data_IF_280888353214
#
_entry.id   IF_280888353214
#
_cell.length_a   1.000
_cell.length_b   1.000
_cell.length_c   1.000
_cell.angle_alpha   90.00
_cell.angle_beta   90.00
_cell.angle_gamma   90.00
#
_symmetry.space_group_name_H-M   'P 1'
#
loop_
_entity.id
_entity.type
_entity.pdbx_description
1 polymer ?
#
# COMPACT_ATOMS: atom_id res chain seq x y z
N UNK A 1 1.34 12.76 25.09
CA UNK A 1 2.25 11.74 23.90
C UNK A 1 1.62 11.55 22.56
N UNK A 2 2.29 11.23 21.41
CA UNK A 2 1.88 11.91 20.18
C UNK A 2 1.37 9.78 19.17
N UNK A 3 0.39 10.53 18.77
CA UNK A 3 0.25 9.17 18.05
C UNK A 3 -0.04 9.13 16.97
N UNK A 4 0.60 7.62 15.84
CA UNK A 4 0.59 7.90 14.53
C UNK A 4 -1.02 8.33 13.84
N UNK A 5 -0.44 9.00 13.02
CA UNK A 5 -1.63 9.76 11.78
C UNK A 5 -2.45 11.06 12.34
N UNK A 6 -2.01 11.74 13.35
CA UNK A 6 -2.02 12.62 13.53
C UNK A 6 -3.49 13.08 14.56
N UNK A 7 -3.67 11.90 15.37
CA UNK A 7 -4.85 12.07 16.63
C UNK A 7 -4.63 11.28 17.46
N UNK A 8 -5.13 11.81 18.77
CA UNK A 8 -4.56 11.46 20.22
C UNK A 8 -6.02 10.98 20.52
N UNK A 9 -6.02 10.20 21.69
CA UNK A 9 -7.38 10.12 23.00
C UNK A 9 -6.74 11.30 23.80
N UNK A 10 -7.47 12.25 24.33
CA UNK A 10 -8.20 13.07 24.74
C UNK A 10 -9.01 12.91 25.82
N UNK A 11 -8.98 12.85 27.62
CA UNK A 11 -10.10 12.32 28.36
C UNK A 11 -10.95 13.81 28.23
N UNK A 12 -12.16 13.58 28.55
CA UNK A 12 -13.43 14.46 28.56
C UNK A 12 -13.11 14.86 29.74
N UNK A 13 -13.82 16.17 30.05
CA UNK A 13 -13.68 17.34 31.01
C UNK A 13 -15.04 16.93 31.71
N UNK A 14 -15.10 17.25 33.05
CA UNK A 14 -15.96 16.03 34.10
C UNK A 14 -17.32 16.35 33.45
N UNK A 15 -17.72 17.80 32.86
CA UNK A 15 -19.02 17.90 32.66
C UNK A 15 -19.67 17.27 31.60
N UNK A 16 -18.60 16.84 30.45
CA UNK A 16 -18.81 16.40 29.20
C UNK A 16 -19.19 14.86 29.58
N UNK A 17 -18.91 14.40 31.31
CA UNK A 17 -18.52 12.65 31.13
C UNK A 17 -19.98 12.58 31.68
N UNK A 18 -21.06 11.52 30.92
CA UNK A 18 -22.18 11.11 31.34
C UNK A 18 -22.46 10.87 32.96
N UNK A 19 -23.73 11.25 33.37
CA UNK A 19 -23.64 11.48 34.78
C UNK A 19 -23.70 9.48 35.28
N UNK A 20 -24.23 8.98 34.59
CA UNK A 20 -24.38 7.43 34.67
C UNK A 20 -23.03 6.93 34.69
N UNK A 21 -22.10 7.56 34.06
CA UNK A 21 -20.49 6.64 34.24
C UNK A 21 -20.17 7.26 35.57
N UNK A 22 -20.49 8.28 36.20
CA UNK A 22 -20.05 8.77 37.55
C UNK A 22 -20.68 8.01 38.61
N UNK A 23 -22.20 7.56 38.46
CA UNK A 23 -22.62 6.53 39.04
C UNK A 23 -22.66 5.33 39.10
N UNK A 24 -22.93 4.72 38.29
CA UNK A 24 -22.90 3.35 37.56
C UNK A 24 -21.41 2.48 36.93
N UNK A 25 -20.23 3.17 37.34
CA UNK A 25 -19.34 2.20 36.75
C UNK A 25 -19.39 0.51 36.73
N UNK A 26 -19.47 0.46 38.03
CA UNK A 26 -19.34 -1.13 38.06
C UNK A 26 -20.41 -1.55 37.14
N UNK A 27 -21.51 -1.16 36.06
CA UNK A 27 -22.81 -1.92 35.34
C UNK A 27 -22.53 -1.69 34.23
N UNK A 28 -21.95 -0.69 33.82
CA UNK A 28 -21.19 -0.29 32.56
C UNK A 28 -20.07 -1.21 31.68
N UNK A 29 -20.47 -1.40 30.77
CA UNK A 29 -19.09 -2.42 29.63
C UNK A 29 -18.13 -1.80 29.56
N UNK A 30 -16.70 -2.26 30.20
CA UNK A 30 -15.13 -1.01 30.15
C UNK A 30 -15.21 -0.76 28.92
N UNK A 31 -15.58 -1.26 27.75
CA UNK A 31 -15.51 -0.43 26.35
C UNK A 31 -16.09 0.72 26.50
N UNK A 32 -17.47 0.76 26.21
CA UNK A 32 -18.38 1.74 26.78
C UNK A 32 -18.01 3.23 27.72
N UNK A 33 -16.90 2.61 29.06
CA UNK A 33 -16.53 3.38 29.86
C UNK A 33 -15.25 4.23 29.04
N UNK A 34 -14.84 3.24 28.24
CA UNK A 34 -13.24 3.71 27.65
C UNK A 34 -13.79 5.41 26.79
N UNK A 35 -14.96 4.62 26.06
CA UNK A 35 -15.54 5.60 24.57
C UNK A 35 -16.46 7.01 25.49
N UNK A 36 -16.85 6.56 26.43
CA UNK A 36 -17.19 7.75 27.42
C UNK A 36 -16.64 8.61 28.30
N UNK A 37 -14.97 8.14 28.65
CA UNK A 37 -14.17 9.17 28.98
C UNK A 37 -13.02 9.48 28.23
N UNK A 38 -13.07 9.23 26.83
CA UNK A 38 -11.76 9.73 25.81
C UNK A 38 -13.03 9.75 24.68
N UNK A 39 -12.33 11.03 24.39
CA UNK A 39 -12.65 11.76 22.80
C UNK A 39 -11.10 10.86 22.23
N UNK A 40 -11.39 10.85 20.53
CA UNK A 40 -10.52 11.18 19.63
C UNK A 40 -10.27 11.98 19.02
N UNK A 41 -9.07 12.98 19.05
CA UNK A 41 -9.01 14.37 18.37
C UNK A 41 -7.66 14.37 17.70
N UNK A 42 -7.72 15.33 16.68
CA UNK A 42 -6.58 15.50 16.25
C UNK A 42 -5.70 16.18 16.58
N UNK A 43 -4.13 16.02 16.21
CA UNK A 43 -3.30 16.86 16.71
C UNK A 43 -3.17 18.36 16.34
N UNK A 44 -3.33 18.84 15.15
CA UNK A 44 -3.86 20.23 14.61
C UNK A 44 -5.43 20.79 15.53
N UNK A 45 -4.46 21.75 15.50
CA UNK A 45 -5.58 22.56 16.81
C UNK A 45 -6.49 24.01 15.82
N UNK A 46 -5.99 23.65 14.55
CA UNK A 46 -7.31 24.04 13.46
C UNK A 46 -8.40 22.89 12.98
N UNK A 47 -9.58 23.20 13.66
CA UNK A 47 -10.67 22.59 13.37
C UNK A 47 -10.74 21.34 15.14
N UNK A 48 -11.98 21.50 15.75
CA UNK A 48 -11.71 20.39 16.81
C UNK A 48 -12.90 19.12 15.58
N UNK A 49 -13.01 18.20 16.19
CA UNK A 49 -14.04 17.42 15.56
C UNK A 49 -15.94 17.78 16.21
N UNK A 50 -16.10 19.14 15.21
CA UNK A 50 -17.70 19.00 15.39
C UNK A 50 -17.97 17.70 14.34
N UNK A 51 -18.97 17.30 14.78
CA UNK A 51 -19.83 16.19 14.63
C UNK A 51 -19.76 15.68 13.39
N UNK A 52 -18.54 15.04 12.80
CA UNK A 52 -18.60 13.90 12.07
C UNK A 52 -19.53 12.76 12.38
N UNK A 53 -20.29 12.66 13.30
CA UNK A 53 -21.82 11.37 12.97
C UNK A 53 -23.18 12.27 12.64
N UNK A 54 -22.99 13.47 12.37
CA UNK A 54 -24.19 14.16 11.86
C UNK A 54 -24.15 13.85 10.38
N UNK A 55 -25.11 12.92 9.75
CA UNK A 55 -25.47 12.34 8.50
C UNK A 55 -25.88 14.00 7.71
N UNK A 56 -25.88 15.53 8.48
CA UNK A 56 -25.71 16.53 7.86
C UNK A 56 -24.37 17.30 7.88
N UNK A 57 -23.08 16.45 7.87
CA UNK A 57 -21.79 17.18 7.42
C UNK A 57 -21.48 17.35 6.25
N UNK A 58 -22.08 16.38 5.47
CA UNK A 58 -21.41 15.80 3.97
C UNK A 58 -22.22 16.53 3.22
N UNK A 59 -23.57 17.26 3.70
CA UNK A 59 -24.47 17.37 2.70
C UNK A 59 -24.46 18.80 2.76
N UNK A 60 -23.67 19.47 3.59
CA UNK A 60 -23.67 20.75 3.83
C UNK A 60 -23.24 21.58 2.33
N UNK A 61 -22.26 21.12 1.60
CA UNK A 61 -22.10 21.61 0.19
C UNK A 61 -23.44 21.61 -0.68
N UNK A 62 -24.54 20.93 -0.52
CA UNK A 62 -25.70 20.73 -1.24
C UNK A 62 -26.88 21.36 -1.25
N UNK A 63 -27.76 22.36 -1.71
CA UNK A 63 -28.73 23.04 -1.52
C UNK A 63 -29.62 21.83 -0.63
N UNK A 64 -30.81 22.52 0.11
CA UNK A 64 -31.48 21.62 0.77
C UNK A 64 -32.62 21.13 0.06
N UNK A 65 -32.70 21.31 -1.14
CA UNK A 65 -34.14 20.85 -1.50
C UNK A 65 -33.40 19.58 -2.52
N UNK A 66 -31.99 19.33 -3.04
CA UNK A 66 -31.30 17.99 -3.33
C UNK A 66 -30.74 17.27 -2.34
N UNK A 67 -31.02 17.56 -0.72
CA UNK A 67 -30.50 16.95 0.13
C UNK A 67 -32.16 15.86 0.52
N UNK A 68 -33.09 15.81 0.16
CA UNK A 68 -34.49 15.51 0.50
C UNK A 68 -34.92 14.75 -0.83
N UNK A 69 -34.16 15.14 -2.59
CA UNK A 69 -35.06 14.37 -3.39
C UNK A 69 -33.83 13.96 -4.27
N UNK A 70 -33.39 12.47 -3.78
CA UNK A 70 -31.82 12.08 -4.86
C UNK A 70 -32.42 11.84 -6.15
N UNK A 71 -33.61 11.41 -5.96
CA UNK A 71 -34.14 10.80 -7.70
C UNK A 71 -34.51 11.84 -8.58
N UNK A 72 -34.50 13.45 -7.94
CA UNK A 72 -34.72 14.44 -9.13
C UNK A 72 -33.37 14.98 -9.59
N UNK A 73 -32.31 14.43 -8.77
CA UNK A 73 -30.87 15.13 -9.74
C UNK A 73 -30.74 14.69 -11.28
N UNK A 74 -29.58 15.38 -11.76
CA UNK A 74 -29.07 15.67 -13.19
C UNK A 74 -28.62 14.18 -13.16
N UNK A 75 -27.86 13.60 -13.75
CA UNK A 75 -27.02 12.68 -14.10
C UNK A 75 -26.09 13.02 -13.42
N UNK A 76 -25.37 14.19 -13.67
CA UNK A 76 -24.10 14.23 -13.44
C UNK A 76 -23.99 14.79 -11.76
N UNK A 77 -25.15 15.09 -11.31
CA UNK A 77 -25.28 15.78 -10.03
C UNK A 77 -25.30 14.61 -9.14
N UNK A 78 -25.90 13.60 -9.64
CA UNK A 78 -26.04 12.23 -8.41
C UNK A 78 -24.73 11.67 -8.96
N UNK A 79 -23.70 11.46 -9.94
CA UNK A 79 -22.60 10.92 -9.64
C UNK A 79 -21.94 11.61 -8.91
N UNK A 80 -21.98 12.69 -8.35
CA UNK A 80 -20.93 13.84 -7.62
C UNK A 80 -21.95 12.90 -6.23
N UNK A 81 -22.90 13.02 -5.75
CA UNK A 81 -23.96 12.39 -4.72
C UNK A 81 -23.27 11.29 -4.06
N UNK A 82 -23.00 10.43 -5.30
CA UNK A 82 -23.33 9.06 -4.92
C UNK A 82 -21.54 8.85 -4.28
N UNK A 83 -20.46 9.66 -5.22
CA UNK A 83 -19.50 9.38 -4.73
C UNK A 83 -18.87 10.66 -3.03
N UNK A 84 -20.00 11.15 -2.88
CA UNK A 84 -19.93 11.74 -1.53
C UNK A 84 -20.00 11.41 -0.70
N UNK A 85 -21.31 9.89 -0.69
CA UNK A 85 -21.63 9.18 0.31
C UNK A 85 -20.61 8.41 0.34
N UNK A 86 -19.69 7.64 -1.01
CA UNK A 86 -18.90 6.97 -0.56
C UNK A 86 -17.43 7.09 0.49
N UNK A 87 -17.40 8.41 0.10
CA UNK A 87 -16.26 9.36 0.52
C UNK A 87 -16.61 9.44 2.30
N UNK A 88 -17.60 9.45 2.60
CA UNK A 88 -17.99 9.31 4.23
C UNK A 88 -17.47 8.05 4.35
N UNK A 89 -18.66 6.77 4.02
CA UNK A 89 -18.61 5.91 4.17
C UNK A 89 -16.83 5.21 4.75
N UNK A 90 -16.40 5.82 3.69
CA UNK A 90 -15.19 5.54 3.68
C UNK A 90 -14.16 6.07 5.22
N UNK A 91 -14.45 7.62 5.53
CA UNK A 91 -14.08 8.35 6.41
C UNK A 91 -14.13 7.51 7.64
N UNK A 92 -15.21 6.96 7.71
CA UNK A 92 -16.51 6.95 9.14
C UNK A 92 -15.23 5.25 9.40
N UNK A 93 -15.31 4.11 8.43
CA UNK A 93 -14.29 3.26 8.39
C UNK A 93 -13.22 3.57 9.05
N UNK A 94 -12.36 4.53 8.35
CA UNK A 94 -11.01 5.16 8.64
C UNK A 94 -10.89 5.29 10.32
N UNK A 95 -12.09 6.31 10.80
CA UNK A 95 -12.06 6.89 12.35
C UNK A 95 -12.03 5.85 13.27
N UNK A 96 -12.92 4.50 12.85
CA UNK A 96 -13.54 3.26 13.46
C UNK A 96 -11.91 2.46 13.65
N UNK A 97 -10.81 2.42 12.60
CA UNK A 97 -10.00 1.93 12.47
C UNK A 97 -8.67 2.50 13.26
N UNK A 98 -8.92 4.13 13.30
CA UNK A 98 -7.70 5.01 14.05
C UNK A 98 -8.06 5.00 15.54
N UNK A 99 -9.69 4.81 15.83
CA UNK A 99 -9.89 4.60 17.62
C UNK A 99 -9.91 3.47 17.44
N UNK A 100 -9.79 2.40 17.13
CA UNK A 100 -9.31 0.67 17.62
C UNK A 100 -7.31 0.78 17.95
N UNK A 101 -7.46 1.16 16.84
CA UNK A 101 -5.63 1.24 17.34
C UNK A 101 -5.34 1.70 18.59
N UNK A 102 -5.94 3.14 18.58
CA UNK A 102 -5.48 4.28 19.75
C UNK A 102 -6.12 3.59 21.45
N UNK A 103 -7.27 2.86 21.27
CA UNK A 103 -7.98 1.73 22.25
C UNK A 103 -6.94 0.98 22.28
N UNK A 104 -6.41 0.16 21.67
CA UNK A 104 -5.37 -1.01 21.75
C UNK A 104 -3.46 -0.30 21.98
N UNK A 105 -3.39 0.72 21.87
CA UNK A 105 -1.78 1.30 22.52
C UNK A 105 -2.82 1.96 23.95
N UNK A 106 -3.72 2.53 24.15
CA UNK A 106 -3.87 2.82 25.50
C UNK A 106 -4.21 1.50 26.41
N UNK A 107 -4.34 0.58 25.94
CA UNK A 107 -4.35 -0.58 26.61
C UNK A 107 -2.42 -1.21 27.33
N UNK A 108 -1.65 -1.28 26.07
CA UNK A 108 -0.57 -1.59 26.23
C UNK A 108 0.19 -0.41 27.15
N UNK A 109 -0.04 0.54 27.03
CA UNK A 109 0.64 2.04 27.58
C UNK A 109 0.50 2.07 29.28
N UNK A 110 -1.09 1.59 29.58
CA UNK A 110 -1.63 1.91 31.15
C UNK A 110 -2.38 0.58 31.58
N UNK A 111 -0.89 -0.81 31.80
CA UNK A 111 -1.41 -1.82 31.93
C UNK A 111 -2.10 -1.94 33.34
N UNK A 112 -1.81 -0.75 34.27
CA UNK A 112 -2.11 -1.33 36.01
C UNK A 112 -3.43 -0.34 36.09
N UNK A 113 -4.10 0.25 35.19
CA UNK A 113 -5.18 0.82 35.57
C UNK A 113 -6.34 -0.31 35.54
N UNK A 114 -7.21 -0.24 36.62
CA UNK A 114 -8.34 -0.74 36.67
C UNK A 114 -9.41 -1.28 35.22
N UNK A 115 -9.46 0.30 35.08
CA UNK A 115 -10.27 0.11 33.38
C UNK A 115 -9.22 -0.75 32.36
N UNK A 116 -8.23 -1.00 32.55
CA UNK A 116 -7.33 -1.62 31.73
C UNK A 116 -7.73 -3.30 31.63
N UNK A 117 -7.44 -3.60 33.09
CA UNK A 117 -7.51 -4.92 33.47
C UNK A 117 -9.11 -5.57 33.59
N UNK A 118 -9.91 -4.73 33.35
CA UNK A 118 -11.40 -5.16 32.85
C UNK A 118 -11.73 -5.65 31.41
N UNK A 119 -11.11 -4.15 30.65
CA UNK A 119 -10.95 -4.30 29.50
C UNK A 119 -10.75 -5.35 28.86
N UNK A 120 -9.50 -5.65 28.93
CA UNK A 120 -8.58 -7.22 28.68
C UNK A 120 -9.15 -8.28 28.82
N UNK A 121 -10.19 -8.73 29.78
CA UNK A 121 -11.24 -9.44 30.25
C UNK A 121 -12.35 -9.50 29.13
N UNK A 122 -12.27 -7.95 28.46
CA UNK A 122 -13.92 -8.55 27.54
C UNK A 122 -13.37 -8.96 26.38
N UNK A 123 -14.16 -9.49 25.40
CA UNK A 123 -14.21 -10.02 23.77
C UNK A 123 -13.33 -8.98 22.85
N UNK A 124 -13.93 -7.74 23.10
CA UNK A 124 -13.24 -6.40 22.93
C UNK A 124 -11.73 -6.37 22.97
N UNK A 125 -11.31 -6.13 24.15
CA UNK A 125 -10.13 -5.94 24.55
C UNK A 125 -9.25 -7.29 24.06
N UNK A 126 -9.34 -8.29 24.05
CA UNK A 126 -8.68 -9.34 23.75
C UNK A 126 -8.64 -9.24 22.13
N UNK A 127 -9.37 -8.72 21.30
CA UNK A 127 -9.48 -8.55 19.54
C UNK A 127 -8.35 -7.39 19.29
N UNK A 128 -8.62 -6.16 20.42
CA UNK A 128 -7.36 -5.07 20.03
C UNK A 128 -5.83 -5.73 20.40
N UNK A 129 -5.71 -6.60 21.81
CA UNK A 129 -4.61 -7.02 21.74
C UNK A 129 -4.45 -8.17 20.52
N UNK A 130 -5.02 -8.28 19.93
CA UNK A 130 -4.45 -10.10 18.93
C UNK A 130 -4.25 -8.81 17.51
N UNK A 131 -5.39 -7.60 17.13
CA UNK A 131 -5.05 -6.56 16.23
C UNK A 131 -3.27 -6.20 16.26
N UNK A 132 -3.23 -5.80 17.79
CA UNK A 132 -1.37 -5.52 17.56
C UNK A 132 -0.80 -6.57 17.85
N UNK A 133 -0.86 -7.91 17.80
CA UNK A 133 0.09 -8.98 18.14
C UNK A 133 0.43 -9.25 16.66
N UNK A 134 -0.72 -8.96 15.91
CA UNK A 134 -0.65 -9.08 14.48
C UNK A 134 0.64 -8.50 13.81
N UNK A 135 0.55 -6.92 14.45
CA UNK A 135 1.00 -5.83 13.93
C UNK A 135 2.77 -5.95 14.21
N UNK A 136 2.24 -6.19 15.70
CA UNK A 136 4.34 -6.88 16.36
C UNK A 136 5.36 -7.24 14.95
N UNK A 137 6.56 -6.87 14.20
CA UNK A 137 7.33 -7.55 13.52
C UNK A 137 7.51 -8.67 13.84
N UNK A 138 6.30 -10.01 12.96
CA UNK A 138 6.66 -11.18 13.21
C UNK A 138 7.83 -11.39 13.23
N UNK A 139 8.95 -11.92 13.63
CA UNK A 139 10.08 -12.99 13.19
C UNK A 139 9.81 -13.50 11.79
N UNK A 140 10.04 -13.33 10.52
CA UNK A 140 9.75 -14.03 9.29
C UNK A 140 9.85 -15.43 9.96
N UNK A 141 8.26 -16.35 10.12
CA UNK A 141 8.58 -17.55 10.26
C UNK A 141 9.30 -17.95 8.93
N UNK A 142 10.48 -18.55 8.88
CA UNK A 142 11.02 -18.87 7.68
C UNK A 142 10.41 -19.39 6.55
N UNK A 143 9.49 -19.06 5.50
CA UNK A 143 8.65 -20.61 4.76
C UNK A 143 7.58 -19.01 4.60
N UNK A 144 7.18 -18.38 3.17
CA UNK A 144 6.31 -18.92 2.37
C UNK A 144 5.42 -19.89 3.00
N UNK A 145 4.22 -20.79 2.75
CA UNK A 145 3.90 -21.95 2.89
C UNK A 145 4.90 -23.21 2.39
N UNK A 146 4.25 -24.38 2.08
CA UNK A 146 4.80 -25.04 1.08
C UNK A 146 4.60 -24.43 -0.46
N UNK A 147 3.39 -24.32 -0.02
CA UNK A 147 2.84 -23.34 -1.43
C UNK A 147 2.55 -22.16 -0.76
N UNK A 148 2.00 -21.11 -2.06
CA UNK A 148 1.24 -20.06 -2.17
C UNK A 148 -0.07 -20.14 -1.53
N UNK A 149 -0.53 -21.37 -1.94
CA UNK A 149 -1.69 -21.92 -1.69
C UNK A 149 -2.54 -22.05 0.28
N UNK A 150 -1.03 -21.50 0.94
CA UNK A 150 -1.17 -21.75 2.21
C UNK A 150 -1.25 -20.42 3.15
N UNK A 151 -0.95 -19.61 2.09
CA UNK A 151 -1.46 -18.24 2.26
C UNK A 151 -2.68 -17.46 1.68
N UNK A 152 -3.26 -17.81 0.61
CA UNK A 152 -4.41 -17.75 -0.15
C UNK A 152 -5.54 -18.50 0.70
N UNK A 153 -4.95 -19.69 1.27
CA UNK A 153 -6.13 -20.38 1.88
C UNK A 153 -6.25 -20.31 3.43
N UNK A 154 -5.50 -19.56 4.07
CA UNK A 154 -5.48 -18.62 4.97
C UNK A 154 -6.26 -17.72 4.69
N UNK A 155 -6.06 -17.02 4.01
CA UNK A 155 -7.48 -15.60 3.90
C UNK A 155 -8.47 -15.89 2.71
N UNK A 156 -8.96 -17.57 2.80
CA UNK A 156 -10.00 -17.60 2.48
C UNK A 156 -10.31 -17.50 0.58
N UNK A 157 -9.15 -17.65 0.24
CA UNK A 157 -9.22 -17.11 -1.13
C UNK A 157 -9.78 -18.66 -2.14
N UNK A 158 -10.62 -18.48 -2.66
CA UNK A 158 -10.75 -19.95 -3.47
C UNK A 158 -10.14 -19.85 -4.51
N UNK A 159 -8.62 -20.50 -4.22
CA UNK A 159 -7.97 -20.87 -5.50
C UNK A 159 -8.10 -22.06 -6.31
N UNK A 160 -9.39 -22.73 -6.56
CA UNK A 160 -10.10 -23.62 -7.35
C UNK A 160 -10.58 -22.85 -8.54
N UNK A 161 -10.55 -21.63 -8.84
CA UNK A 161 -11.15 -20.84 -9.43
C UNK A 161 -10.41 -20.33 -10.37
N UNK A 162 -9.37 -20.59 -10.56
CA UNK A 162 -8.28 -19.78 -11.22
C UNK A 162 -7.46 -20.60 -12.53
N UNK A 163 -8.15 -20.64 -13.55
CA UNK A 163 -7.96 -20.96 -15.16
C UNK A 163 -6.81 -21.05 -15.23
N UNK A 164 -6.14 -22.31 -15.49
CA UNK A 164 -4.51 -22.70 -15.70
C UNK A 164 -4.12 -21.96 -16.57
N UNK A 165 -4.36 -21.31 -17.91
CA UNK A 165 -4.48 -20.09 -18.93
C UNK A 165 -4.89 -18.98 -18.77
N UNK A 166 -4.66 -17.90 -18.45
CA UNK A 166 -5.32 -16.77 -18.98
C UNK A 166 -4.36 -15.63 -19.67
N UNK A 167 -5.69 -14.75 -20.55
CA UNK A 167 -5.28 -14.31 -21.30
C UNK A 167 -5.45 -12.80 -21.11
N UNK A 168 -5.04 -11.40 -20.88
CA UNK A 168 -5.56 -10.47 -20.87
C UNK A 168 -4.85 -9.68 -22.06
N UNK A 169 -6.19 -9.28 -22.78
CA UNK A 169 -5.70 -8.14 -23.91
C UNK A 169 -5.70 -7.02 -23.43
N UNK A 170 -5.13 -5.86 -24.43
CA UNK A 170 -4.97 -4.14 -23.54
C UNK A 170 -5.19 -3.88 -25.05
N UNK A 171 -6.61 -3.16 -24.85
CA UNK A 171 -7.00 -2.47 -25.83
C UNK A 171 -7.23 -0.64 -25.36
N UNK A 172 -6.92 -0.28 -27.39
CA UNK A 172 -7.45 1.31 -27.33
C UNK A 172 -9.07 1.87 -26.76
N UNK A 173 -9.22 2.27 -26.05
CA UNK A 173 -10.58 2.64 -25.24
C UNK A 173 -11.52 3.73 -26.63
N UNK A 174 -12.13 3.31 -27.05
CA UNK A 174 -13.74 3.18 -27.80
C UNK A 174 -13.10 2.90 -29.41
N UNK A 175 -11.82 2.45 -29.68
CA UNK A 175 -11.25 1.62 -31.14
C UNK A 175 -11.57 0.94 -30.97
N UNK A 176 -11.48 0.28 -29.76
CA UNK A 176 -10.73 -1.14 -29.63
C UNK A 176 -10.23 -2.03 -30.38
N UNK A 177 -8.83 -1.17 -30.78
CA UNK A 177 -7.75 -2.03 -31.28
C UNK A 177 -6.72 -2.11 -29.94
N UNK A 178 -6.41 -3.32 -30.65
CA UNK A 178 -5.33 -4.21 -29.54
C UNK A 178 -4.00 -3.93 -30.01
N UNK A 179 -3.05 -3.36 -28.30
CA UNK A 179 -1.72 -2.37 -28.73
C UNK A 179 -0.69 -3.96 -28.11
N UNK A 180 -1.20 -4.33 -27.16
CA UNK A 180 -0.52 -5.64 -27.07
C UNK A 180 -1.80 -6.73 -25.57
N UNK A 181 -0.46 -7.88 -25.76
CA UNK A 181 -1.70 -9.24 -24.77
C UNK A 181 -0.48 -9.52 -23.88
N UNK A 182 -0.84 -9.76 -22.33
CA UNK A 182 -0.11 -10.77 -21.62
C UNK A 182 -0.57 -12.34 -21.56
N UNK A 183 -0.35 -12.86 -21.66
CA UNK A 183 -0.74 -14.40 -21.57
C UNK A 183 0.03 -15.46 -20.12
N UNK A 184 -0.79 -15.70 -19.28
CA UNK A 184 0.08 -16.28 -18.49
C UNK A 184 -0.94 -17.46 -18.23
N UNK A 185 0.24 -18.71 -18.01
CA UNK A 185 0.25 -20.17 -17.51
C UNK A 185 0.57 -20.35 -16.39
N UNK A 186 -0.23 -21.24 -15.29
CA UNK A 186 -0.02 -21.60 -14.40
C UNK A 186 0.05 -23.40 -13.82
N UNK A 187 0.59 -23.70 -13.28
CA UNK A 187 0.81 -25.36 -12.55
C UNK A 187 -0.30 -25.35 -11.72
N UNK A 188 -0.66 -26.67 -11.05
CA UNK A 188 -1.95 -27.21 -10.39
C UNK A 188 -1.24 -26.77 -9.18
N UNK A 189 -0.54 -25.58 -9.07
CA UNK A 189 -0.27 -25.49 -7.79
C UNK A 189 -0.16 -23.85 -7.76
N UNK A 190 -0.85 -23.54 -9.55
CA UNK A 190 -0.81 -21.60 -8.94
C UNK A 190 -0.04 -21.17 -9.58
N UNK A 191 1.05 -21.64 -9.50
CA UNK A 191 2.54 -21.03 -9.59
C UNK A 191 2.59 -20.82 -11.33
N UNK A 192 3.09 -19.19 -11.44
CA UNK A 192 2.94 -18.76 -12.99
C UNK A 192 4.36 -19.80 -13.47
N UNK A 193 4.13 -20.50 -15.02
CA UNK A 193 4.81 -21.42 -15.09
C UNK A 193 5.60 -20.78 -16.34
N UNK A 194 4.63 -19.84 -17.02
CA UNK A 194 4.61 -19.53 -18.31
C UNK A 194 4.21 -18.24 -18.46
N UNK A 195 5.13 -16.69 -19.15
CA UNK A 195 4.35 -15.77 -19.87
C UNK A 195 4.74 -15.24 -20.66
N UNK A 196 3.82 -14.72 -21.74
CA UNK A 196 4.35 -14.12 -22.92
C UNK A 196 3.69 -12.77 -22.96
N UNK A 197 4.60 -11.50 -23.15
CA UNK A 197 3.95 -10.26 -23.17
C UNK A 197 4.50 -10.15 -24.90
N UNK A 198 3.51 -9.97 -25.47
CA UNK A 198 3.23 -9.08 -26.88
C UNK A 198 3.64 -7.84 -27.20
N UNK A 199 4.86 -7.80 -27.35
CA UNK A 199 5.70 -6.73 -27.54
C UNK A 199 5.89 -6.30 -28.71
N UNK A 200 6.32 -5.46 -29.93
CA UNK A 200 6.65 -5.49 -31.32
C UNK A 200 8.31 -5.62 -30.98
N UNK A 201 9.30 -6.19 -31.95
CA UNK A 201 8.60 -6.61 -33.34
C UNK A 201 8.49 -8.43 -32.58
N UNK A 202 8.56 -8.69 -31.44
CA UNK A 202 8.56 -10.14 -30.97
C UNK A 202 7.74 -9.94 -29.69
N UNK A 203 7.29 -11.12 -29.21
CA UNK A 203 6.91 -11.70 -27.87
C UNK A 203 7.46 -11.99 -26.98
N UNK A 204 7.83 -11.00 -25.46
CA UNK A 204 8.91 -11.96 -24.78
C UNK A 204 8.34 -12.95 -24.15
N UNK A 205 8.75 -14.33 -24.47
CA UNK A 205 8.15 -15.03 -23.72
C UNK A 205 9.21 -15.59 -22.36
N UNK A 206 8.94 -15.99 -21.59
CA UNK A 206 9.03 -16.66 -20.59
C UNK A 206 8.30 -17.87 -19.84
N UNK A 207 9.48 -19.05 -19.48
CA UNK A 207 9.46 -20.24 -18.56
C UNK A 207 9.66 -19.75 -17.52
N UNK A 208 8.90 -20.34 -16.22
CA UNK A 208 9.69 -20.42 -15.15
C UNK A 208 9.18 -21.94 -14.26
N UNK A 209 11.33 -21.98 -13.58
CA UNK A 209 10.63 -23.24 -13.31
C UNK A 209 11.43 -22.95 -11.59
N UNK A 210 10.88 -23.72 -10.97
CA UNK A 210 10.84 -24.01 -9.52
C UNK A 210 11.61 -24.98 -8.53
N UNK A 211 12.35 -24.44 -7.44
CA UNK A 211 12.49 -25.87 -6.85
C UNK A 211 12.09 -26.52 -5.86
N UNK A 212 12.25 -27.21 -5.37
CA UNK A 212 11.30 -28.46 -4.53
C UNK A 212 10.74 -27.52 -3.24
N UNK A 213 11.16 -26.59 -2.96
CA UNK A 213 10.36 -25.69 -2.02
C UNK A 213 9.40 -24.63 -2.78
N UNK A 214 8.89 -25.00 -3.65
CA UNK A 214 8.45 -24.07 -4.76
C UNK A 214 8.62 -22.22 -4.94
N UNK A 215 10.22 -22.27 -4.63
CA UNK A 215 11.24 -21.12 -5.06
C UNK A 215 11.50 -20.81 -6.51
N UNK A 216 10.72 -20.25 -7.04
CA UNK A 216 11.70 -19.77 -8.34
C UNK A 216 13.06 -19.76 -8.71
N UNK A 217 13.57 -20.62 -9.37
CA UNK A 217 14.97 -21.08 -9.28
C UNK A 217 15.53 -20.49 -10.80
N UNK A 218 15.15 -21.00 -11.80
CA UNK A 218 15.37 -20.18 -12.93
C UNK A 218 14.30 -20.06 -13.68
N UNK A 219 14.67 -18.47 -14.73
CA UNK A 219 14.02 -18.17 -15.72
C UNK A 219 14.80 -18.39 -17.07
N UNK A 220 13.37 -18.80 -18.00
CA UNK A 220 14.23 -19.36 -19.39
C UNK A 220 13.40 -18.33 -20.10
N UNK A 221 13.84 -17.97 -21.69
CA UNK A 221 13.55 -17.35 -22.58
C UNK A 221 14.42 -17.74 -23.37
N UNK A 222 14.03 -17.62 -24.73
CA UNK A 222 14.85 -18.48 -26.20
C UNK A 222 15.16 -19.38 -26.07
N UNK A 223 14.73 -20.66 -24.95
CA UNK A 223 15.49 -22.00 -24.90
C UNK A 223 17.03 -21.79 -23.89
N UNK A 224 17.25 -20.26 -23.38
CA UNK A 224 18.36 -19.89 -22.34
C UNK A 224 17.91 -19.44 -20.99
N UNK A 225 18.66 -20.09 -20.20
CA UNK A 225 18.26 -19.58 -18.86
C UNK A 225 18.79 -18.20 -19.03
N UNK A 226 17.95 -17.47 -18.39
CA UNK A 226 18.12 -15.82 -18.26
C UNK A 226 18.22 -15.32 -16.73
N UNK A 227 17.68 -16.21 -15.85
CA UNK A 227 17.90 -15.81 -14.34
C UNK A 227 18.11 -17.13 -13.47
N UNK A 228 18.69 -17.00 -12.83
CA UNK A 228 18.98 -18.20 -11.98
C UNK A 228 19.10 -17.60 -10.19
N UNK A 229 18.31 -18.58 -9.71
CA UNK A 229 17.77 -18.03 -8.26
C UNK A 229 18.65 -19.19 -7.60
N UNK A 230 19.02 -19.04 -5.84
CA UNK A 230 19.45 -19.86 -4.77
C UNK A 230 19.29 -19.25 -4.11
N UNK A 231 18.65 -20.85 -3.28
CA UNK A 231 17.84 -20.20 -1.85
C UNK A 231 18.63 -21.47 -0.46
N UNK A 232 18.70 -20.41 0.69
CA UNK A 232 19.28 -21.25 1.46
C UNK A 232 17.71 -21.91 2.47
N UNK A 233 18.71 -22.86 3.61
CA UNK A 233 17.16 -23.31 4.39
C UNK A 233 16.38 -22.67 4.93
N UNK A 234 16.90 -21.33 4.90
CA UNK A 234 15.42 -20.48 5.76
C UNK A 234 15.33 -19.70 4.54
N UNK A 235 14.76 -20.25 3.65
CA UNK A 235 14.12 -19.26 2.22
C UNK A 235 15.07 -17.94 2.25
N UNK A 236 16.37 -17.63 2.43
CA UNK A 236 17.17 -16.46 1.77
C UNK A 236 17.35 -16.74 0.85
N UNK A 237 17.78 -15.94 -0.16
CA UNK A 237 18.30 -15.65 -1.55
C UNK A 237 19.48 -15.56 -1.48
N UNK A 238 20.58 -16.66 -1.18
CA UNK A 238 21.56 -16.72 -1.47
C UNK A 238 22.43 -16.29 -2.60
N UNK A 239 21.97 -16.44 -3.81
CA UNK A 239 22.25 -15.75 -5.28
C UNK A 239 21.47 -15.79 -5.92
N UNK A 240 21.86 -14.66 -6.62
CA UNK A 240 20.89 -13.93 -7.85
C UNK A 240 21.89 -13.80 -9.33
N UNK A 241 21.30 -14.27 -10.51
CA UNK A 241 22.21 -13.66 -11.47
C UNK A 241 21.33 -13.69 -12.69
N UNK A 242 21.31 -12.42 -13.41
CA UNK A 242 20.26 -12.41 -14.72
C UNK A 242 21.19 -11.95 -15.96
N UNK A 243 20.56 -12.16 -16.80
CA UNK A 243 21.57 -11.33 -18.20
C UNK A 243 22.22 -10.36 -18.37
N UNK A 244 21.50 -9.55 -17.37
CA UNK A 244 22.27 -8.21 -17.39
C UNK A 244 22.93 -7.81 -15.97
N UNK A 245 22.94 -8.71 -14.68
CA UNK A 245 23.48 -8.64 -13.67
C UNK A 245 24.10 -9.59 -13.74
N UNK A 246 25.65 -9.59 -13.43
CA UNK A 246 26.63 -10.14 -12.53
C UNK A 246 25.89 -11.22 -11.16
N UNK A 247 26.19 -12.39 -11.30
CA UNK A 247 26.08 -13.47 -10.07
C UNK A 247 25.73 -12.29 -8.67
N UNK A 248 24.99 -12.23 -8.31
CA UNK A 248 25.34 -11.60 -6.74
C UNK A 248 25.08 -12.37 -5.93
N UNK A 249 26.17 -11.96 -4.95
CA UNK A 249 26.02 -13.34 -3.46
C UNK A 249 25.25 -12.18 -2.50
N UNK A 250 24.30 -13.29 -1.44
CA UNK A 250 23.64 -12.22 -0.61
C UNK A 250 24.04 -12.72 0.80
N UNK A 251 23.97 -12.09 1.74
CA UNK A 251 24.55 -12.35 3.04
C UNK A 251 23.50 -11.64 4.04
N UNK A 252 22.84 -12.15 4.87
CA UNK A 252 22.02 -12.19 5.74
C UNK A 252 22.39 -12.48 7.56
N UNK A 253 21.99 -10.89 8.11
CA UNK A 253 22.39 -11.13 9.58
C UNK A 253 21.57 -12.32 10.86
N UNK A 254 21.34 -12.72 11.84
CA UNK A 254 20.63 -13.49 12.41
C UNK A 254 19.56 -13.28 12.23
N UNK A 255 19.03 -12.23 11.76
CA UNK A 255 17.21 -11.68 12.30
C UNK A 255 16.68 -11.35 10.60
N UNK A 256 17.87 -12.07 9.84
CA UNK A 256 17.20 -12.39 8.36
C UNK A 256 16.84 -11.06 7.70
N UNK A 257 18.16 -10.09 8.76
CA UNK A 257 17.84 -8.59 7.91
C UNK A 257 19.14 -8.43 6.45
N UNK A 258 18.75 -8.36 5.25
CA UNK A 258 20.11 -8.48 3.87
C UNK A 258 21.10 -7.43 4.31
N UNK A 259 22.14 -7.88 5.01
CA UNK A 259 23.67 -7.07 5.43
C UNK A 259 24.49 -6.45 3.87
N UNK A 260 24.06 -7.47 3.09
CA UNK A 260 25.19 -7.52 1.68
C UNK A 260 24.23 -8.15 0.60
N UNK A 261 24.31 -7.42 -0.64
CA UNK A 261 23.92 -7.92 -1.99
C UNK A 261 25.06 -7.37 -3.02
N UNK A 262 25.67 -8.42 -3.21
CA UNK A 262 27.11 -8.10 -3.99
C UNK A 262 28.26 -6.97 -3.62
N UNK A 263 28.35 -6.41 -4.01
CA UNK A 263 29.12 -5.18 -3.40
C UNK A 263 28.07 -3.93 -2.63
N UNK A 264 26.80 -3.94 -2.42
CA UNK A 264 25.59 -3.13 -1.93
C UNK A 264 25.74 -3.53 -0.54
N UNK A 265 26.13 -2.58 0.57
CA UNK A 265 26.15 -3.03 2.16
C UNK A 265 25.28 -2.32 2.64
N UNK A 266 24.35 -3.07 3.29
CA UNK A 266 22.86 -2.30 3.80
C UNK A 266 23.12 -2.53 5.51
N UNK A 267 22.44 -1.17 6.23
CA UNK A 267 21.94 -0.95 7.76
C UNK A 267 20.77 -0.78 7.89
N UNK A 268 20.12 -0.90 9.30
CA UNK A 268 19.07 -1.16 9.42
C UNK A 268 18.56 -0.34 10.94
N UNK A 269 17.53 -0.35 10.99
CA UNK A 269 17.25 0.43 12.84
C UNK A 269 16.62 -0.95 13.90
N UNK A 270 16.93 -0.49 14.98
CA UNK A 270 15.66 -1.44 15.39
C UNK A 270 14.45 -1.50 15.75
N UNK A 271 13.51 -0.78 14.63
CA UNK A 271 12.62 -0.85 13.67
C UNK A 271 12.58 -2.47 12.36
N UNK A 272 14.27 -2.34 11.87
CA UNK A 272 14.20 -3.40 11.11
C UNK A 272 14.10 -2.24 9.43
N UNK A 273 13.78 -1.27 9.37
CA UNK A 273 13.93 -0.31 8.21
C UNK A 273 15.35 0.02 7.40
N UNK A 274 15.63 -0.13 6.49
CA UNK A 274 17.04 0.37 5.71
C UNK A 274 17.25 1.90 5.78
N UNK A 275 18.20 2.01 7.28
CA UNK A 275 19.08 3.63 7.18
C UNK A 275 19.93 3.68 6.47
N UNK A 276 20.34 2.79 5.73
CA UNK A 276 21.82 3.34 5.26
C UNK A 276 22.27 1.78 4.14
N UNK A 277 22.29 2.62 2.99
CA UNK A 277 22.89 1.76 1.67
C UNK A 277 24.40 2.30 1.32
N UNK A 278 25.41 1.03 1.24
CA UNK A 278 26.90 1.61 0.52
C UNK A 278 27.03 0.77 -0.39
N UNK A 279 27.08 1.68 -1.57
CA UNK A 279 27.82 0.75 -2.36
C UNK A 279 29.37 1.34 -2.87
N UNK A 280 29.92 0.21 -2.86
CA UNK A 280 31.79 0.90 -3.44
C UNK A 280 31.89 2.51 -3.10
N UNK A 281 31.40 2.48 -1.62
CA UNK A 281 31.79 3.95 -1.01
C UNK A 281 31.20 4.76 -1.08
N UNK A 282 29.83 4.93 -2.22
CA UNK A 282 28.67 5.67 -2.56
C UNK A 282 27.65 5.60 -1.29
N UNK A 283 27.69 6.69 -0.45
CA UNK A 283 26.56 5.81 0.67
C UNK A 283 25.18 6.95 0.63
N UNK A 284 24.44 6.21 0.78
CA UNK A 284 22.67 6.70 0.52
C UNK A 284 22.46 6.50 2.18
N UNK A 285 21.58 7.85 3.25
CA UNK A 285 20.99 7.45 4.06
C UNK A 285 19.38 7.32 4.18
N UNK A 286 18.77 6.82 5.03
CA UNK A 286 17.48 7.30 4.80
C UNK A 286 17.25 7.02 6.48
N UNK A 287 15.69 8.53 6.18
CA UNK A 287 15.57 8.54 7.47
C UNK A 287 13.65 8.44 7.53
N UNK A 288 13.46 8.02 8.64
CA UNK A 288 11.20 7.34 8.84
C UNK A 288 11.23 8.51 9.62
N UNK A 289 9.54 9.02 9.28
CA UNK A 289 8.65 9.45 10.18
C UNK A 289 8.52 8.02 11.30
N UNK A 290 8.43 8.32 12.50
CA UNK A 290 7.89 7.66 13.40
C UNK A 290 6.54 6.79 13.15
N UNK A 291 5.89 7.23 12.28
CA UNK A 291 4.94 6.58 11.56
C UNK A 291 5.35 5.57 10.76
N UNK A 292 6.21 5.39 10.29
CA UNK A 292 6.43 3.90 9.41
C UNK A 292 7.29 5.00 8.19
N UNK A 293 6.56 5.54 7.50
CA UNK A 293 7.14 6.42 6.06
C UNK A 293 8.62 6.93 6.17
N UNK A 294 8.82 6.61 4.66
CA UNK A 294 10.24 7.35 4.33
C UNK A 294 9.83 8.88 4.22
N UNK A 295 10.39 9.87 4.70
CA UNK A 295 10.29 11.31 4.29
C UNK A 295 11.56 11.94 4.14
N UNK A 296 12.56 11.22 3.90
CA UNK A 296 14.02 11.79 3.82
C UNK A 296 14.89 10.84 3.02
N UNK A 297 16.04 11.15 2.25
CA UNK A 297 16.96 10.06 1.65
C UNK A 297 18.05 11.08 1.23
N UNK A 298 19.65 10.89 1.60
CA UNK A 298 20.51 11.22 1.43
C UNK A 298 20.99 11.01 0.56
N UNK A 299 21.92 11.38 -1.11
CA UNK A 299 22.19 10.50 -2.13
C UNK A 299 23.82 10.71 -1.87
N UNK A 300 24.63 10.12 -2.19
CA UNK A 300 25.86 9.93 -2.52
C UNK A 300 26.29 11.23 -2.71
N UNK A 301 25.55 12.09 -4.28
CA UNK A 301 26.02 13.31 -4.83
C UNK A 301 25.49 14.25 -4.00
N UNK A 302 25.64 14.51 -2.40
CA UNK A 302 24.74 15.75 -2.13
C UNK A 302 23.49 16.02 -2.23
N UNK A 303 22.56 15.49 -3.07
CA UNK A 303 21.27 15.97 -2.90
C UNK A 303 20.38 14.80 -1.31
N UNK A 304 19.17 15.57 -1.19
CA UNK A 304 18.67 15.52 0.12
C UNK A 304 17.29 15.34 -1.07
N UNK A 305 16.55 14.77 -0.74
CA UNK A 305 14.84 13.92 -1.69
C UNK A 305 14.05 14.55 0.32
N UNK A 306 13.38 14.81 -0.16
CA UNK A 306 12.39 14.89 0.77
C UNK A 306 11.08 14.00 0.70
N UNK A 307 10.17 13.90 1.73
CA UNK A 307 8.93 13.22 1.29
C UNK A 307 7.91 14.12 2.22
N UNK A 308 7.00 15.05 1.76
CA UNK A 308 5.88 15.47 2.53
C UNK A 308 4.63 14.14 2.33
N UNK A 309 4.61 13.66 3.84
CA UNK A 309 3.15 12.61 3.97
C UNK A 309 2.00 13.89 4.15
N UNK A 310 0.66 13.26 3.60
CA UNK A 310 -0.52 13.66 4.85
C UNK A 310 -0.98 12.61 5.90
N UNK A 311 -2.00 12.65 7.00
CA UNK A 311 -1.93 12.39 8.06
C UNK A 311 -2.32 10.60 7.92
N UNK A 312 -2.93 10.31 6.79
CA UNK A 312 -3.04 8.87 6.10
C UNK A 312 -1.25 7.86 5.85
N UNK A 313 -0.52 8.66 5.93
CA UNK A 313 0.97 8.41 4.81
C UNK A 313 0.82 8.47 3.67
N UNK A 314 0.39 8.96 2.95
CA UNK A 314 0.28 9.35 1.66
C UNK A 314 1.41 10.00 0.86
N UNK A 315 1.79 10.01 0.03
CA UNK A 315 3.01 11.46 0.25
C UNK A 315 2.13 11.89 -0.54
N UNK A 316 2.41 13.22 -0.53
CA UNK A 316 1.73 14.55 -1.48
C UNK A 316 2.60 15.59 -1.70
N UNK A 317 3.89 15.37 -1.57
CA UNK A 317 5.05 16.40 -2.79
C UNK A 317 6.70 15.70 -2.40
N UNK A 318 7.15 15.72 -3.33
CA UNK A 318 8.84 15.33 -2.96
C UNK A 318 9.33 16.70 -3.81
N UNK A 319 10.57 16.93 -2.49
CA UNK A 319 11.00 17.95 -2.48
C UNK A 319 12.81 17.43 -2.63
N UNK A 320 13.68 17.78 -3.64
CA UNK A 320 15.37 17.84 -3.84
C UNK A 320 15.92 19.18 -3.22
N UNK A 321 16.35 19.17 -2.20
CA UNK A 321 17.32 19.88 -1.49
C UNK A 321 16.37 21.55 -0.92
N UNK A 322 15.12 20.78 -0.28
CA UNK A 322 13.89 21.74 0.10
C UNK A 322 13.23 22.46 -0.74
N UNK A 323 13.35 22.48 -2.47
CA UNK A 323 12.62 22.97 -3.54
C UNK A 323 11.79 21.74 -3.48
N UNK A 324 10.41 21.80 -3.56
CA UNK A 324 9.45 21.13 -4.32
C UNK A 324 9.46 20.78 -5.24
N UNK A 325 9.58 19.49 -6.23
CA UNK A 325 9.56 19.36 -7.65
C UNK A 325 8.57 18.06 -8.10
N UNK A 326 8.07 17.24 -7.20
CA UNK A 326 6.31 16.91 -7.63
C UNK A 326 5.62 16.90 -6.35
N UNK A 327 4.15 17.03 -6.95
CA UNK A 327 3.43 17.10 -6.15
C UNK A 327 2.01 16.33 -6.58
N UNK A 328 1.74 15.07 -5.79
CA UNK A 328 1.01 13.85 -5.31
C UNK A 328 -0.34 14.57 -5.19
N UNK A 329 -1.57 14.11 -6.29
CA UNK A 329 -3.08 14.28 -5.58
C UNK A 329 -3.54 12.55 -5.95
N UNK A 330 -4.36 12.08 -4.66
CA UNK A 330 -4.93 10.86 -4.69
C UNK A 330 -6.46 11.55 -4.58
N UNK A 331 -6.83 10.07 -4.93
CA UNK A 331 -8.16 9.66 -5.36
C UNK A 331 -8.75 9.20 -3.63
N UNK A 332 -7.83 8.13 -3.34
CA UNK A 332 -8.40 7.70 -1.93
C UNK A 332 -6.76 6.94 -1.59
N UNK A 333 -7.53 5.79 -0.82
CA UNK A 333 -5.57 5.44 -0.32
C UNK A 333 -4.76 4.96 -1.12
N UNK A 334 -5.39 4.42 -2.25
CA UNK A 334 -4.34 3.02 -3.27
C UNK A 334 -4.24 3.66 -4.28
N UNK A 335 -4.81 5.00 -4.65
CA UNK A 335 -5.31 5.14 -6.45
C UNK A 335 -4.75 6.53 -6.60
N UNK A 336 -4.03 6.61 -7.48
CA UNK A 336 -3.46 8.07 -7.38
C UNK A 336 -3.75 8.89 -8.81
N UNK A 337 -4.71 10.07 -8.50
CA UNK A 337 -5.48 10.37 -9.29
C UNK A 337 -4.21 11.16 -10.42
N UNK A 338 -3.28 12.01 -10.02
CA UNK A 338 -2.08 12.89 -10.85
C UNK A 338 -0.95 13.04 -9.56
N UNK A 339 -0.03 13.59 -10.64
CA UNK A 339 1.22 14.09 -10.19
C UNK A 339 1.66 15.21 -11.32
N UNK A 340 1.93 15.91 -10.64
CA UNK A 340 2.59 17.75 -11.23
C UNK A 340 3.83 17.94 -10.96
N UNK A 341 4.07 18.79 -11.44
CA UNK A 341 5.51 19.67 -11.06
C UNK A 341 5.36 20.34 -9.72
N UNK A 342 6.86 20.76 -9.18
CA UNK A 342 6.53 21.69 -7.75
C UNK A 342 5.61 22.58 -8.19
N UNK A 343 5.36 23.71 -8.88
CA UNK A 343 4.63 24.42 -9.16
C UNK A 343 2.99 24.04 -8.82
N UNK A 344 2.87 22.58 -9.67
CA UNK A 344 1.18 22.21 -9.39
C UNK A 344 0.57 22.52 -10.69
N UNK A 345 1.90 22.37 -11.79
CA UNK A 345 1.41 22.67 -13.24
C UNK A 345 1.18 21.16 -13.78
N UNK A 346 1.18 20.94 -15.16
CA UNK A 346 1.25 19.79 -16.22
C UNK A 346 0.87 18.81 -15.24
N UNK A 347 -0.17 18.44 -15.11
CA UNK A 347 -0.55 17.36 -14.43
C UNK A 347 -0.55 15.90 -15.28
N UNK A 348 -0.05 15.22 -14.63
CA UNK A 348 -0.28 13.70 -15.41
C UNK A 348 -1.16 13.10 -14.55
N UNK A 349 -2.29 13.12 -15.59
CA UNK A 349 -3.82 12.34 -14.55
C UNK A 349 -3.51 10.48 -15.43
N UNK A 350 -4.38 10.11 -14.11
CA UNK A 350 -4.13 8.59 -14.00
C UNK A 350 -5.62 8.15 -14.29
N UNK A 351 -6.12 7.20 -14.93
CA UNK A 351 -7.01 6.15 -15.08
C UNK A 351 -6.76 4.91 -14.99
N UNK A 352 -7.93 4.54 -13.86
CA UNK A 352 -7.36 2.73 -13.64
C UNK A 352 -9.11 2.17 -14.12
N UNK A 353 -8.50 0.91 -14.00
CA UNK A 353 -9.77 -0.30 -14.38
C UNK A 353 -10.59 -0.36 -13.28
N UNK A 354 -11.55 -1.46 -13.32
CA UNK A 354 -12.51 -1.59 -12.07
C UNK A 354 -11.92 -2.75 -11.03
N UNK A 355 -10.76 -3.03 -11.56
CA UNK A 355 -9.48 -3.94 -10.42
C UNK A 355 -8.85 -2.79 -9.32
N UNK A 356 -8.59 -1.65 -10.39
CA UNK A 356 -7.58 -0.67 -9.67
C UNK A 356 -6.28 -1.01 -10.41
N UNK A 357 -5.96 -1.52 -11.52
CA UNK A 357 -5.05 -1.26 -12.15
C UNK A 357 -4.84 -0.10 -13.26
N UNK A 358 -3.83 0.62 -13.57
CA UNK A 358 -3.40 1.59 -14.30
C UNK A 358 -3.38 1.55 -15.51
N UNK A 359 -4.50 2.07 -16.30
CA UNK A 359 -4.86 2.00 -17.48
C UNK A 359 -4.35 3.07 -18.62
N UNK A 360 -4.32 4.14 -18.04
CA UNK A 360 -3.93 5.16 -18.69
C UNK A 360 -3.39 6.53 -18.76
N UNK A 361 -2.59 7.53 -18.64
CA UNK A 361 -2.26 8.81 -17.83
C UNK A 361 -2.20 9.40 -19.49
N UNK A 362 -2.77 10.86 -19.11
CA UNK A 362 -2.90 11.98 -19.83
C UNK A 362 -1.86 12.69 -19.77
N UNK A 363 -1.06 13.17 -20.43
CA UNK A 363 -0.04 14.58 -20.24
C UNK A 363 -0.29 15.26 -21.30
N UNK A 364 0.03 16.90 -21.18
CA UNK A 364 -0.27 17.58 -22.10
C UNK A 364 -1.01 17.44 -23.19
N UNK A 365 -2.31 17.17 -23.06
CA UNK A 365 -3.15 17.34 -24.24
C UNK A 365 -3.01 15.86 -24.68
N UNK A 366 -2.33 14.94 -24.74
CA UNK A 366 -2.37 13.65 -25.23
C UNK A 366 -2.50 11.78 -24.17
N UNK A 367 -2.78 11.46 -24.58
CA UNK A 367 -3.72 10.34 -24.01
C UNK A 367 -2.56 8.89 -24.02
N UNK A 368 -1.60 8.63 -23.11
CA UNK A 368 -1.12 6.98 -23.12
C UNK A 368 -1.53 6.10 -22.47
N UNK A 369 -1.68 4.56 -22.83
CA UNK A 369 -2.60 3.96 -22.44
C UNK A 369 -0.96 2.73 -22.15
N UNK A 370 -1.53 2.10 -20.80
CA UNK A 370 -0.16 1.05 -19.88
C UNK A 370 -0.74 -0.40 -20.52
N UNK A 371 0.11 -1.74 -20.51
CA UNK A 371 -0.23 -2.78 -20.73
C UNK A 371 0.06 -3.25 -19.47
N UNK A 372 0.05 -3.51 -18.44
CA UNK A 372 0.60 -4.40 -17.25
C UNK A 372 0.85 -5.80 -17.09
N UNK A 373 1.96 -6.19 -16.35
CA UNK A 373 1.80 -7.76 -15.87
C UNK A 373 0.98 -8.23 -15.11
N UNK A 374 1.11 -9.36 -14.64
CA UNK A 374 0.35 -10.23 -13.54
C UNK A 374 -0.20 -9.13 -11.96
N UNK A 375 1.29 -8.70 -11.89
CA UNK A 375 1.06 -7.48 -10.68
C UNK A 375 0.99 -6.12 -10.82
N UNK A 376 0.77 -5.71 -11.58
CA UNK A 376 0.05 -4.68 -11.68
C UNK A 376 1.26 -3.80 -12.22
N UNK A 377 2.58 -4.02 -12.65
CA UNK A 377 3.72 -3.65 -13.22
C UNK A 377 3.38 -3.13 -14.43
N UNK A 378 4.36 -1.84 -15.47
CA UNK A 378 3.54 -1.34 -16.61
C UNK A 378 4.76 -1.89 -17.16
N UNK A 379 4.78 -2.73 -18.38
CA UNK A 379 5.46 -2.97 -18.74
C UNK A 379 5.84 -2.80 -20.24
N UNK A 380 4.50 -2.17 -21.05
CA UNK A 380 4.64 -1.08 -22.28
C UNK A 380 3.42 -0.06 -22.05
N UNK A 381 4.06 1.09 -22.85
CA UNK A 381 3.23 2.10 -23.04
C UNK A 381 2.95 2.36 -24.20
N UNK A 382 1.83 3.03 -24.19
CA UNK A 382 1.30 3.04 -25.68
C UNK A 382 0.81 4.32 -26.29
N UNK A 383 0.97 4.52 -27.37
CA UNK A 383 0.29 6.17 -27.70
C UNK A 383 -1.41 5.81 -28.31
N UNK A 384 -2.04 7.08 -28.71
CA UNK A 384 -3.49 7.07 -28.75
C UNK A 384 -3.70 6.13 -30.04
N UNK A 385 -2.41 5.55 -31.07
CA UNK A 385 -2.89 5.09 -31.84
C UNK A 385 -2.52 3.47 -31.79
N UNK A 386 -2.29 2.94 -30.12
CA UNK A 386 -1.56 1.92 -29.74
C UNK A 386 -0.02 1.73 -30.31
N UNK A 387 0.87 2.66 -31.12
CA UNK A 387 2.31 2.28 -31.13
C UNK A 387 3.12 2.31 -29.53
N UNK A 388 4.09 1.55 -29.97
CA UNK A 388 4.71 1.63 -28.60
C UNK A 388 5.49 2.71 -28.41
N UNK A 389 5.39 3.25 -27.34
CA UNK A 389 6.46 4.58 -26.52
C UNK A 389 7.08 4.24 -25.54
N UNK A 390 6.85 3.05 -24.90
CA UNK A 390 8.19 2.69 -23.89
C UNK A 390 7.66 1.56 -23.82
N UNK A 391 8.96 0.80 -23.49
CA UNK A 391 9.20 -0.47 -23.27
C UNK A 391 9.89 -0.76 -21.77
N UNK A 392 9.67 -1.43 -20.70
CA UNK A 392 9.76 -2.09 -19.33
C UNK A 392 10.20 -3.01 -19.20
N UNK A 393 11.21 -3.69 -19.34
CA UNK A 393 11.31 -5.10 -18.73
C UNK A 393 11.96 -5.65 -17.83
N UNK A 394 11.53 -6.10 -16.83
CA UNK A 394 11.76 -6.36 -15.24
C UNK A 394 12.19 -7.54 -15.44
N UNK A 395 13.53 -8.19 -14.52
CA UNK A 395 13.64 -9.02 -13.83
C UNK A 395 12.76 -9.41 -13.01
N UNK A 396 12.84 -10.94 -12.84
CA UNK A 396 11.72 -11.90 -11.51
C UNK A 396 11.12 -11.03 -10.43
N UNK A 397 12.01 -9.98 -9.75
CA UNK A 397 12.02 -9.38 -8.67
C UNK A 397 12.40 -7.36 -8.97
N UNK A 398 12.19 -7.46 -9.80
CA UNK A 398 11.48 -5.71 -10.47
C UNK A 398 12.69 -4.83 -10.42
N UNK A 399 13.65 -5.23 -10.77
CA UNK A 399 15.21 -4.63 -11.48
C UNK A 399 14.81 -4.13 -12.64
#
# INVERSE_FOLDING_TARGET
>A
MIYPGGYRLREKEGKDIPINVRLYRNSTPPEDILKMMYDVVPNSILEGPEEMDSPYYALKDFPAHERMYPSMMSTERKALFERKLREIEYEKKYLKLIKRKLHAKFIIENPDLPLVKDLIKTEYGQELLAEVAKDQPRQPETGTGETIYDEQKRDAVDVSAVEAYQTKTFTIPNTGEEFSLLATERDDNGRIIYTALAVEPQAVEREYVYDNGGRLSKVICENAVVEHYQYGKNGERLASETRQIKPQLFKYGQSMELLQAGEAKYMYDTQGRMVMKNFLGQVTRYSYLESGPLHEVHLPDGRRIEYTCDPLGRRIAKSINGKIVEKYLWQDLTMLLAVTDGEGLRPKVFSYDEEGNPVSMTYEGQTFFFATNQVGTIFMVADERGNEVKRIINDSFGN
#
